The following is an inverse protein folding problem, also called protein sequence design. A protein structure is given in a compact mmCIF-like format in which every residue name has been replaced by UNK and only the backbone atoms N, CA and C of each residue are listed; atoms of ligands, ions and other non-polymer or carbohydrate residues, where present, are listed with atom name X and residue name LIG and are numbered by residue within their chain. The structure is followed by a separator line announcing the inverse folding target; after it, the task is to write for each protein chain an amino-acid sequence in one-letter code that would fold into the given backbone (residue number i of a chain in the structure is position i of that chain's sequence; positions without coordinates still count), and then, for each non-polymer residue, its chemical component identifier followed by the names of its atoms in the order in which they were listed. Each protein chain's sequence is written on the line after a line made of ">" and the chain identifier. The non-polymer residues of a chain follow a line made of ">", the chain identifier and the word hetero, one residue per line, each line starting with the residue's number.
data_IF_695395322524
#
_entry.id   IF_695395322524
#
_cell.length_a   1.000
_cell.length_b   1.000
_cell.length_c   1.000
_cell.angle_alpha   90.00
_cell.angle_beta   90.00
_cell.angle_gamma   90.00
#
_symmetry.space_group_name_H-M   'P 1'
#
loop_
_entity.id
_entity.type
_entity.pdbx_description
1 polymer ?
#
# COMPACT_ATOMS: atom_id res chain seq x y z
N UNK A 1 3.47 9.83 -15.47
CA UNK A 1 3.01 11.04 -14.14
C UNK A 1 3.31 12.37 -15.36
N UNK A 2 3.94 12.24 -16.35
CA UNK A 2 4.61 14.02 -16.95
C UNK A 2 6.14 14.06 -15.84
N UNK A 3 6.35 15.60 -16.08
CA UNK A 3 7.63 15.68 -15.70
C UNK A 3 6.96 17.63 -15.55
N UNK A 4 8.07 17.89 -14.19
CA UNK A 4 8.02 19.66 -14.17
C UNK A 4 8.14 20.24 -15.71
N UNK A 5 7.69 21.10 -15.37
CA UNK A 5 7.72 22.27 -16.59
C UNK A 5 9.41 22.38 -16.96
N UNK A 6 10.04 22.45 -17.97
CA UNK A 6 11.11 22.66 -18.64
C UNK A 6 12.22 20.88 -18.04
N UNK A 7 11.37 20.31 -17.59
CA UNK A 7 11.68 19.00 -17.28
C UNK A 7 12.19 19.04 -15.84
N UNK A 8 13.28 17.56 -15.45
CA UNK A 8 13.98 17.30 -14.21
C UNK A 8 15.16 16.75 -14.50
N UNK A 9 15.87 16.91 -13.96
CA UNK A 9 17.29 16.56 -12.96
C UNK A 9 17.89 15.53 -12.22
N UNK A 10 17.99 14.45 -12.39
CA UNK A 10 17.97 12.98 -11.39
C UNK A 10 16.86 12.09 -11.08
N UNK A 11 17.04 11.25 -10.09
CA UNK A 11 15.72 10.85 -9.78
C UNK A 11 15.13 11.41 -8.89
N UNK A 12 14.00 11.12 -9.05
CA UNK A 12 12.89 11.34 -8.43
C UNK A 12 12.80 11.24 -6.67
N UNK A 13 12.45 11.74 -5.69
CA UNK A 13 12.24 11.46 -4.12
C UNK A 13 10.84 10.86 -3.96
N UNK A 14 10.06 10.44 -3.59
CA UNK A 14 8.83 9.94 -2.59
C UNK A 14 8.82 10.11 -1.37
N UNK A 15 7.38 10.35 -0.92
CA UNK A 15 7.12 9.72 0.81
C UNK A 15 5.34 9.81 0.73
N UNK A 16 5.04 8.78 1.78
CA UNK A 16 3.81 8.63 1.64
C UNK A 16 4.17 8.90 3.02
N UNK A 17 3.38 10.23 4.16
CA UNK A 17 3.01 11.09 5.09
C UNK A 17 2.15 9.66 5.89
N UNK A 18 1.05 9.47 5.24
CA UNK A 18 0.12 8.94 5.88
C UNK A 18 -0.37 7.75 4.48
N UNK A 19 -1.37 7.10 5.18
CA UNK A 19 -2.02 5.83 3.42
C UNK A 19 -2.63 6.80 2.60
N UNK A 20 -3.28 8.30 3.06
CA UNK A 20 -3.96 9.18 2.17
C UNK A 20 -3.27 9.82 1.26
N UNK A 21 -1.53 9.99 1.41
CA UNK A 21 -1.47 10.78 1.17
C UNK A 21 0.34 10.80 0.24
N UNK A 22 0.73 10.47 -0.64
CA UNK A 22 1.49 10.43 -1.69
C UNK A 22 2.44 11.69 -2.27
N UNK A 23 3.50 12.20 -2.19
CA UNK A 23 4.24 12.92 -2.60
C UNK A 23 5.31 12.47 -3.19
N UNK A 24 5.69 13.29 -4.35
CA UNK A 24 6.87 13.03 -5.54
C UNK A 24 7.61 14.10 -5.40
N UNK A 25 8.72 13.86 -5.39
CA UNK A 25 9.56 15.37 -5.34
C UNK A 25 10.53 15.78 -6.51
N UNK A 26 10.85 16.33 -7.35
CA UNK A 26 12.09 16.14 -8.46
C UNK A 26 12.91 17.79 -8.35
N UNK A 27 14.03 17.42 -8.12
CA UNK A 27 15.30 18.87 -8.90
C UNK A 27 14.67 19.41 -10.42
N UNK A 28 13.77 20.26 -10.46
CA UNK A 28 13.60 21.29 -11.96
C UNK A 28 15.05 21.03 -12.71
N UNK A 29 14.86 21.10 -13.70
CA UNK A 29 16.14 21.52 -15.10
C UNK A 29 16.31 22.86 -14.37
N UNK A 30 15.45 23.90 -13.71
CA UNK A 30 15.83 25.30 -13.55
C UNK A 30 16.11 25.25 -11.59
N UNK A 31 16.84 23.78 -11.62
CA UNK A 31 17.47 23.40 -9.71
C UNK A 31 16.56 24.43 -9.30
N UNK A 32 14.96 24.10 -9.02
CA UNK A 32 14.16 24.53 -7.85
C UNK A 32 13.93 23.39 -7.52
N UNK A 33 13.42 23.17 -6.18
CA UNK A 33 12.32 22.07 -5.73
C UNK A 33 11.20 22.29 -6.36
N UNK A 34 10.89 21.10 -7.20
CA UNK A 34 9.26 20.78 -7.57
C UNK A 34 8.67 19.53 -6.99
N UNK A 35 6.62 19.22 -6.97
CA UNK A 35 6.41 18.61 -5.90
C UNK A 35 5.22 18.58 -6.64
N UNK A 36 5.05 16.79 -6.60
CA UNK A 36 3.38 16.83 -7.37
C UNK A 36 2.78 15.65 -6.28
N UNK A 37 1.55 16.19 -5.66
CA UNK A 37 1.35 15.79 -4.81
C UNK A 37 -0.01 14.79 -5.36
N UNK A 38 -0.54 13.25 -4.23
CA UNK A 38 -1.58 12.69 -4.67
C UNK A 38 -2.46 13.01 -3.33
N UNK A 39 -3.52 13.29 -3.37
CA UNK A 39 -4.83 13.77 -2.42
C UNK A 39 -6.09 13.52 -2.67
N UNK A 40 -6.65 12.89 -1.95
CA UNK A 40 -8.37 13.14 -2.07
C UNK A 40 -8.65 12.04 -3.36
N UNK A 41 -7.62 11.09 -3.89
CA UNK A 41 -7.76 9.57 -4.91
C UNK A 41 -7.21 10.30 -6.00
N UNK A 42 -6.72 11.66 -6.20
CA UNK A 42 -5.96 11.92 -7.33
C UNK A 42 -4.78 12.74 -7.33
N UNK A 43 -4.14 12.46 -8.66
CA UNK A 43 -3.08 13.46 -9.01
C UNK A 43 -2.93 15.03 -9.13
N UNK A 44 -2.57 16.07 -8.06
CA UNK A 44 -2.25 17.01 -8.57
C UNK A 44 -1.45 17.38 -9.64
N UNK A 45 -1.08 18.45 -9.75
CA UNK A 45 -0.17 19.08 -10.80
C UNK A 45 1.19 19.09 -10.31
N UNK A 46 2.03 19.22 -11.40
CA UNK A 46 3.32 19.61 -10.78
C UNK A 46 3.50 20.86 -10.31
N UNK A 47 4.06 21.50 -9.44
CA UNK A 47 4.39 22.78 -8.50
C UNK A 47 4.93 23.02 -8.35
N UNK A 48 6.11 24.15 -8.72
CA UNK A 48 7.58 24.73 -7.73
C UNK A 48 7.32 24.99 -6.87
N UNK A 49 8.76 24.66 -5.87
CA UNK A 49 8.57 25.25 -4.20
C UNK A 49 9.08 27.16 -4.87
N UNK A 50 9.16 28.41 -4.34
CA UNK A 50 8.85 29.16 -4.71
C UNK A 50 10.08 30.11 -3.67
N UNK A 51 11.47 29.26 -3.08
CA UNK A 51 11.59 29.44 -1.81
C UNK A 51 12.92 29.71 -2.44
N UNK A 52 13.69 30.42 -3.47
CA UNK A 52 14.91 30.51 -3.85
C UNK A 52 15.82 29.55 -3.88
N UNK A 53 16.02 28.15 -3.00
CA UNK A 53 16.76 27.09 -2.99
C UNK A 53 17.25 26.65 -4.27
N UNK A 54 18.54 26.49 -4.43
CA UNK A 54 19.31 26.45 -5.64
C UNK A 54 20.14 25.36 -5.13
N UNK A 55 19.26 23.64 -5.52
CA UNK A 55 19.42 22.18 -5.73
C UNK A 55 21.17 22.12 -6.26
N UNK A 56 21.78 21.43 -5.67
CA UNK A 56 22.58 20.71 -6.53
C UNK A 56 22.63 18.95 -6.46
N UNK A 57 21.45 18.12 -5.64
CA UNK A 57 20.92 17.15 -5.90
C UNK A 57 19.61 16.61 -5.72
N UNK A 58 19.74 15.55 -6.20
CA UNK A 58 18.60 14.91 -5.86
C UNK A 58 17.72 15.05 -4.27
N UNK A 59 16.19 15.48 -4.25
CA UNK A 59 16.11 15.89 -3.04
C UNK A 59 15.82 13.84 -2.03
N UNK A 60 16.30 14.43 -0.86
CA UNK A 60 16.04 13.17 0.10
C UNK A 60 14.54 13.49 1.17
N UNK A 61 14.20 12.48 1.20
CA UNK A 61 12.55 13.00 1.87
C UNK A 61 12.34 12.00 3.45
N UNK A 62 12.25 12.30 4.36
CA UNK A 62 11.76 11.76 5.47
C UNK A 62 10.53 12.60 6.50
N UNK A 63 9.74 11.65 7.39
CA UNK A 63 8.36 12.09 7.93
C UNK A 63 8.61 11.62 9.53
N UNK A 64 8.75 12.79 10.53
CA UNK A 64 8.68 12.55 11.70
C UNK A 64 7.00 12.27 12.42
N UNK A 65 6.27 12.09 11.50
CA UNK A 65 4.76 11.53 11.83
C UNK A 65 3.83 12.07 10.57
N UNK A 66 2.90 11.85 10.95
CA UNK A 66 1.77 11.68 9.77
C UNK A 66 1.47 13.47 9.02
N UNK A 67 1.58 14.32 9.87
CA UNK A 67 1.89 15.75 9.93
C UNK A 67 3.17 16.45 9.74
N UNK A 68 4.09 15.50 9.28
CA UNK A 68 4.96 16.43 9.61
C UNK A 68 6.01 15.56 8.35
N UNK A 69 6.66 16.34 6.90
CA UNK A 69 7.38 15.88 6.06
C UNK A 69 8.69 17.03 5.98
N UNK A 70 10.10 16.17 5.94
CA UNK A 70 11.34 16.73 5.76
C UNK A 70 11.70 16.35 4.20
N UNK A 71 12.68 18.08 3.87
CA UNK A 71 13.13 17.22 2.51
C UNK A 71 14.31 18.18 3.10
N UNK A 72 15.53 17.74 2.03
CA UNK A 72 16.75 17.49 2.69
C UNK A 72 17.45 17.84 1.38
N UNK A 73 18.48 18.60 0.64
CA UNK A 73 18.82 18.54 -0.40
C UNK A 73 20.72 18.81 -0.09
N UNK A 74 21.47 18.88 -1.54
CA UNK A 74 22.83 19.38 -1.12
C UNK A 74 22.66 20.70 -2.30
N UNK A 75 23.47 21.81 -1.68
CA UNK A 75 22.87 22.96 -2.04
C UNK A 75 24.23 23.32 -3.02
N UNK A 76 24.32 24.35 -3.59
CA UNK A 76 25.75 24.74 -5.18
C UNK A 76 26.77 24.85 -3.91
N UNK A 77 26.20 25.38 -2.64
CA UNK A 77 27.58 25.50 -2.04
C UNK A 77 28.06 24.14 -1.11
N UNK A 78 27.80 22.80 -1.00
CA UNK A 78 28.19 22.15 -1.03
C UNK A 78 27.69 21.27 0.10
N UNK A 79 26.52 22.49 1.12
CA UNK A 79 25.73 22.16 2.43
C UNK A 79 24.63 21.67 2.15
N UNK A 80 24.35 20.78 3.44
CA UNK A 80 23.05 20.32 3.39
C UNK A 80 22.12 20.98 3.74
N UNK A 81 21.37 20.96 3.14
CA UNK A 81 19.64 21.64 3.51
C UNK A 81 18.68 21.13 3.93
N UNK A 82 17.74 21.75 4.75
CA UNK A 82 16.83 21.00 5.22
C UNK A 82 15.38 22.38 4.95
N UNK A 83 14.63 21.60 4.55
CA UNK A 83 13.48 22.32 4.66
C UNK A 83 12.02 21.62 5.40
N UNK A 84 10.92 21.71 5.80
CA UNK A 84 10.21 21.01 6.46
C UNK A 84 9.09 21.55 6.41
N UNK A 85 7.52 20.65 6.36
CA UNK A 85 6.51 21.13 6.02
C UNK A 85 5.71 20.08 7.80
N UNK A 86 4.87 21.14 8.45
CA UNK A 86 3.94 20.44 9.47
C UNK A 86 2.70 21.21 9.23
N UNK A 87 1.91 20.37 10.34
CA UNK A 87 0.42 21.40 10.07
C UNK A 87 0.80 21.63 11.22
N UNK A 88 -0.31 23.51 11.54
CA UNK A 88 -0.57 23.83 11.48
C UNK A 88 0.34 25.25 10.51
N UNK A 89 1.55 24.93 10.48
CA UNK A 89 3.08 26.14 9.78
C UNK A 89 2.67 26.01 8.60
N UNK A 90 2.58 24.99 8.21
CA UNK A 90 2.92 24.98 6.58
C UNK A 90 4.51 24.34 6.47
N UNK A 91 5.55 25.36 5.34
CA UNK A 91 6.19 25.23 4.93
C UNK A 91 7.23 26.04 5.55
N UNK A 92 8.37 25.48 5.88
CA UNK A 92 9.49 26.52 6.72
C UNK A 92 10.43 26.72 5.28
N UNK A 93 11.44 27.88 5.31
CA UNK A 93 12.13 28.43 4.69
C UNK A 93 13.39 27.02 4.50
N UNK A 94 14.43 27.06 3.74
CA UNK A 94 16.02 26.16 3.85
C UNK A 94 16.77 26.94 5.24
N UNK A 95 17.12 25.79 5.58
CA UNK A 95 18.25 26.13 6.87
C UNK A 95 19.05 25.11 6.69
N UNK A 96 20.36 25.70 6.65
CA UNK A 96 22.10 24.95 6.53
C UNK A 96 22.04 23.91 7.46
N UNK A 97 22.05 22.93 7.65
CA UNK A 97 22.82 22.05 8.02
C UNK A 97 24.78 21.71 8.22
N UNK A 98 25.00 22.14 7.33
CA UNK A 98 26.57 22.35 7.00
C UNK A 98 26.62 21.23 6.17
N UNK A 99 28.07 20.62 6.07
CA UNK A 99 28.77 19.78 5.56
C UNK A 99 29.67 18.79 6.67
N UNK A 100 30.04 17.57 6.18
CA UNK A 100 31.28 17.03 6.95
C UNK A 100 32.92 17.46 6.39
N UNK A 101 33.75 17.41 7.32
CA UNK A 101 35.24 17.90 6.60
C UNK A 101 35.30 16.37 6.13
N UNK A 102 35.86 16.00 4.89
CA UNK A 102 36.29 16.81 3.84
C UNK A 102 34.82 17.30 2.76
N UNK A 103 33.58 17.66 3.15
CA UNK A 103 33.04 17.79 2.03
C UNK A 103 31.93 16.56 2.05
N UNK A 104 30.93 16.53 0.71
CA UNK A 104 30.27 15.47 0.33
C UNK A 104 30.00 15.05 -1.07
N UNK A 105 30.07 14.02 -1.42
CA UNK A 105 29.48 13.75 -3.18
C UNK A 105 28.14 13.16 -3.29
N UNK A 106 27.60 13.88 -4.40
CA UNK A 106 26.22 13.58 -4.09
C UNK A 106 25.09 14.23 -3.75
N UNK A 107 23.81 13.44 -3.70
CA UNK A 107 22.79 13.76 -2.51
C UNK A 107 23.16 13.20 -0.82
N UNK A 108 22.12 13.64 0.06
CA UNK A 108 21.92 13.03 1.41
C UNK A 108 21.05 11.90 1.24
N UNK A 109 20.78 11.31 2.11
CA UNK A 109 19.63 10.33 2.36
C UNK A 109 18.73 10.40 3.70
N UNK A 110 17.81 10.26 4.08
CA UNK A 110 17.41 10.53 5.17
C UNK A 110 16.60 9.74 5.69
N UNK A 111 16.26 9.21 7.12
CA UNK A 111 15.26 8.51 7.69
C UNK A 111 15.23 8.64 9.14
N UNK A 112 13.90 8.74 9.60
CA UNK A 112 12.92 8.82 10.76
C UNK A 112 12.59 7.72 10.93
N UNK A 113 13.45 7.09 12.10
CA UNK A 113 12.77 5.83 12.56
C UNK A 113 11.84 6.26 13.81
N UNK A 114 11.47 7.02 14.24
CA UNK A 114 10.55 7.10 15.06
C UNK A 114 10.57 9.00 14.95
N UNK A 115 9.02 9.43 15.80
CA UNK A 115 8.75 10.91 15.34
C UNK A 115 9.99 12.01 16.20
N UNK A 116 10.92 11.10 17.18
CA UNK A 116 11.57 11.61 17.30
C UNK A 116 12.98 11.78 17.31
N UNK A 117 13.57 10.99 16.06
CA UNK A 117 14.38 10.84 15.69
C UNK A 117 14.60 10.99 14.13
N UNK A 118 15.97 11.90 13.70
CA UNK A 118 15.93 12.14 12.07
C UNK A 118 17.02 12.13 11.76
N UNK A 119 17.91 11.15 11.19
CA UNK A 119 19.24 10.44 10.70
C UNK A 119 19.11 11.29 9.17
N UNK A 120 20.56 11.72 8.93
CA UNK A 120 21.15 12.32 7.57
C UNK A 120 22.50 11.38 7.60
N UNK A 121 22.44 10.64 5.83
CA UNK A 121 23.54 9.99 5.59
C UNK A 121 23.87 10.41 4.52
N UNK A 122 25.50 10.50 4.21
CA UNK A 122 26.07 11.10 3.12
C UNK A 122 27.61 10.45 2.88
N UNK A 123 27.87 10.58 1.51
CA UNK A 123 28.90 9.85 1.15
C UNK A 123 29.83 11.55 0.77
N UNK A 124 30.89 10.86 2.17
CA UNK A 124 32.03 12.12 2.21
C UNK A 124 32.88 12.50 1.27
N UNK A 125 33.35 13.31 1.04
CA UNK A 125 34.27 13.70 -0.12
C UNK A 125 35.63 12.71 -0.19
N UNK A 126 35.77 11.96 1.02
CA UNK A 126 36.87 10.83 1.39
C UNK A 126 36.46 9.51 1.49
N UNK A 127 35.05 9.49 0.40
CA UNK A 127 34.50 7.93 0.14
C UNK A 127 33.73 7.29 1.41
N UNK A 128 33.79 7.25 2.45
CA UNK A 128 33.60 7.25 3.46
C UNK A 128 31.67 7.70 4.23
N UNK A 129 31.31 6.47 4.83
CA UNK A 129 29.89 6.73 5.26
C UNK A 129 29.48 8.19 6.19
N UNK A 130 29.35 9.07 6.27
CA UNK A 130 28.96 10.28 7.53
C UNK A 130 27.52 10.47 7.94
N UNK A 131 27.37 10.21 9.17
CA UNK A 131 25.86 10.72 9.99
C UNK A 131 25.71 11.86 10.73
N UNK A 132 24.72 12.66 10.49
CA UNK A 132 24.01 13.78 11.28
C UNK A 132 23.15 12.72 11.51
N UNK A 133 23.01 13.30 12.63
CA UNK A 133 21.53 12.95 13.79
C UNK A 133 20.90 13.94 14.47
N UNK A 134 19.56 14.22 14.08
CA UNK A 134 18.82 14.51 15.16
C UNK A 134 17.77 14.21 16.05
N UNK A 135 18.53 14.28 17.78
CA UNK A 135 17.54 13.52 18.66
C UNK A 135 17.45 14.90 19.64
N UNK A 136 16.73 14.65 20.97
CA UNK A 136 16.51 15.22 21.77
C UNK A 136 16.46 16.86 22.01
N UNK A 137 15.84 17.06 20.10
CA UNK A 137 15.30 18.30 19.99
C UNK A 137 16.61 19.22 19.00
N UNK A 138 17.63 18.33 18.91
CA UNK A 138 18.74 18.99 18.51
C UNK A 138 19.31 18.55 17.15
N UNK A 139 20.38 19.14 16.28
CA UNK A 139 21.01 18.24 15.35
C UNK A 139 22.28 18.37 15.30
N UNK A 140 22.62 17.08 16.17
CA UNK A 140 24.58 17.02 16.72
C UNK A 140 25.34 17.00 15.56
N UNK A 141 26.77 17.46 15.71
CA UNK A 141 27.98 17.21 14.71
C UNK A 141 27.78 15.82 13.59
N UNK A 142 28.38 16.15 12.69
CA UNK A 142 28.66 15.17 11.45
C UNK A 142 29.48 14.04 12.18
N UNK A 143 29.58 13.05 11.65
CA UNK A 143 30.15 11.69 12.44
C UNK A 143 30.47 11.13 11.15
N UNK A 144 31.80 10.70 11.22
CA UNK A 144 32.24 9.49 10.55
C UNK A 144 32.28 8.21 10.95
N UNK A 145 31.64 7.30 9.99
CA UNK A 145 31.64 5.96 10.55
C UNK A 145 32.75 5.20 9.58
N UNK A 146 33.70 4.74 11.03
CA UNK A 146 34.74 4.52 10.96
C UNK A 146 35.22 3.04 10.30
N UNK A 147 34.47 2.58 10.01
CA UNK A 147 34.23 0.95 9.68
C UNK A 147 35.12 0.33 8.21
N UNK A 148 35.87 1.36 7.64
CA UNK A 148 36.63 1.28 5.91
C UNK A 148 35.60 0.76 4.95
N UNK A 149 34.16 0.85 4.96
CA UNK A 149 34.05 1.15 3.85
C UNK A 149 34.46 1.97 2.73
N UNK A 150 34.01 1.66 1.44
CA UNK A 150 34.38 2.59 -0.10
C UNK A 150 33.26 2.69 -0.10
N UNK A 151 32.60 3.85 -0.36
CA UNK A 151 31.45 4.46 -1.41
C UNK A 151 31.57 4.70 -2.69
N UNK A 152 30.66 4.20 -3.54
CA UNK A 152 30.77 5.01 -4.49
C UNK A 152 29.55 5.19 -5.41
N UNK A 153 28.70 5.32 -4.22
CA UNK A 153 27.36 5.63 -4.73
C UNK A 153 27.03 6.33 -3.38
N UNK A 154 25.52 7.07 -3.56
CA UNK A 154 24.91 7.36 -2.09
C UNK A 154 24.71 6.51 -1.23
N UNK A 155 24.14 6.64 -0.13
CA UNK A 155 23.27 5.96 0.80
C UNK A 155 21.74 5.95 0.60
N UNK A 156 21.54 4.28 0.61
CA UNK A 156 20.11 4.23 0.80
C UNK A 156 19.63 3.94 2.41
N UNK A 157 18.28 4.19 2.55
CA UNK A 157 17.84 4.24 3.90
C UNK A 157 16.51 3.59 3.99
N UNK A 158 16.85 2.36 4.92
CA UNK A 158 15.45 1.72 5.24
C UNK A 158 15.57 1.52 6.85
N UNK A 159 14.30 1.43 7.41
CA UNK A 159 14.03 0.45 8.97
C UNK A 159 12.90 -0.49 9.16
N UNK A 160 13.07 -1.54 9.43
CA UNK A 160 12.78 -2.92 10.04
C UNK A 160 11.68 -2.07 11.18
N UNK A 161 11.64 -1.06 11.84
CA UNK A 161 11.00 -0.55 12.82
C UNK A 161 11.66 0.38 14.06
N UNK A 162 11.09 1.01 14.99
CA UNK A 162 11.98 1.97 15.70
C UNK A 162 13.17 2.06 16.55
N UNK A 163 13.58 0.48 16.15
CA UNK A 163 14.95 0.13 17.25
C UNK A 163 15.90 -0.46 16.16
N UNK A 164 15.87 -0.38 14.39
CA UNK A 164 16.30 -0.66 13.58
C UNK A 164 16.50 -0.02 12.18
N UNK A 165 18.03 0.29 11.99
CA UNK A 165 18.17 1.41 11.03
C UNK A 165 19.15 0.57 9.65
N UNK A 166 18.69 0.35 8.18
CA UNK A 166 19.67 0.10 7.72
C UNK A 166 20.20 1.24 6.77
N UNK A 167 21.42 0.92 6.40
CA UNK A 167 21.87 1.74 5.21
C UNK A 167 22.51 0.56 4.23
N UNK A 168 22.39 0.69 3.00
CA UNK A 168 22.91 0.71 1.62
C UNK A 168 23.70 1.25 1.12
N UNK A 169 24.83 0.80 0.38
CA UNK A 169 25.29 1.50 -0.65
C UNK A 169 25.99 0.11 -1.52
N UNK A 170 26.87 0.74 -2.27
CA UNK A 170 27.04 0.42 -3.78
C UNK A 170 29.20 0.48 -3.64
N UNK A 171 29.51 -0.57 -3.05
CA UNK A 171 31.32 -0.41 -3.26
C UNK A 171 31.77 -0.34 -4.13
N UNK A 172 33.15 -0.42 -3.80
CA UNK A 172 33.98 -0.29 -5.48
C UNK A 172 34.56 -1.62 -6.11
N UNK A 173 34.18 -2.61 -5.35
CA UNK A 173 34.04 -3.82 -6.40
C UNK A 173 32.38 -4.13 -7.17
N UNK A 174 31.30 -3.04 -6.91
CA UNK A 174 30.74 -3.39 -7.80
C UNK A 174 29.48 -3.42 -7.19
N UNK A 175 29.35 -3.98 -5.79
CA UNK A 175 28.49 -5.04 -5.01
C UNK A 175 27.63 -3.85 -4.18
N UNK A 176 26.55 -4.43 -3.84
CA UNK A 176 25.79 -3.59 -3.13
C UNK A 176 26.15 -4.26 -1.69
N UNK A 177 26.35 -3.55 -0.70
CA UNK A 177 26.27 -3.52 0.54
C UNK A 177 25.59 -3.17 1.54
N UNK A 178 25.21 -3.90 2.66
CA UNK A 178 24.77 -3.46 3.82
C UNK A 178 25.15 -3.02 4.93
N UNK A 179 25.08 -2.56 5.65
CA UNK A 179 25.13 -1.98 7.39
C UNK A 179 24.22 -1.84 8.12
N UNK A 180 23.97 -2.39 9.31
CA UNK A 180 22.37 -1.86 10.14
C UNK A 180 22.77 -1.22 11.66
N UNK A 181 22.15 -0.76 12.20
CA UNK A 181 22.41 -0.56 13.58
C UNK A 181 20.68 -1.05 13.87
N UNK A 182 20.98 -1.43 15.29
CA UNK A 182 20.35 -2.05 16.64
C UNK A 182 20.05 -1.47 17.82
N UNK A 183 18.72 -1.37 18.40
CA UNK A 183 18.72 -0.53 19.59
C UNK A 183 19.78 -1.31 20.88
N UNK A 184 20.44 -2.76 20.63
CA UNK A 184 20.75 -3.69 21.56
C UNK A 184 22.04 -4.22 21.51
N UNK A 185 22.39 -3.80 20.17
CA UNK A 185 23.95 -4.35 19.80
C UNK A 185 24.44 -3.20 18.85
N UNK A 186 23.99 -1.94 18.82
CA UNK A 186 24.82 -0.62 17.75
C UNK A 186 24.67 -1.42 16.11
N UNK A 187 25.86 -0.91 16.05
CA UNK A 187 26.15 -0.79 14.56
C UNK A 187 26.91 -2.49 14.08
N UNK A 188 26.61 -2.56 13.08
CA UNK A 188 27.35 -3.88 12.05
C UNK A 188 28.38 -3.39 11.67
N UNK A 189 29.33 -4.47 11.30
CA UNK A 189 30.27 -4.47 10.19
C UNK A 189 29.12 -4.25 8.58
N UNK A 190 30.15 -4.11 7.73
CA UNK A 190 29.75 -4.36 6.12
C UNK A 190 29.71 -5.51 6.09
N UNK A 191 28.43 -6.01 5.35
CA UNK A 191 27.82 -7.51 4.76
C UNK A 191 27.10 -6.97 3.07
N UNK A 192 27.99 -7.88 2.29
CA UNK A 192 27.94 -7.96 1.02
C UNK A 192 26.03 -8.63 0.46
N UNK A 193 25.60 -7.76 -0.41
CA UNK A 193 24.68 -8.65 -0.96
C UNK A 193 24.60 -9.09 -1.94
N UNK A 194 25.69 -8.89 -2.63
CA UNK A 194 26.37 -9.20 -4.33
C UNK A 194 25.81 -8.21 -5.05
N UNK A 195 25.67 -8.67 -6.70
CA UNK A 195 24.70 -7.89 -7.35
C UNK A 195 24.04 -8.64 -8.85
N UNK A 196 22.98 -7.65 -9.29
CA UNK A 196 22.25 -8.59 -10.48
C UNK A 196 23.19 -8.66 -11.14
N UNK A 197 22.89 -9.83 -12.11
CA UNK A 197 23.39 -9.92 -13.40
C UNK A 197 24.02 -8.94 -14.04
N UNK A 198 24.90 -8.95 -14.82
CA UNK A 198 25.10 -7.75 -15.47
C UNK A 198 25.75 -6.30 -14.63
N UNK A 199 25.53 -6.74 -13.24
CA UNK A 199 25.88 -5.44 -12.07
C UNK A 199 24.85 -4.37 -12.68
N UNK A 200 25.15 -3.48 -11.52
CA UNK A 200 24.01 -1.95 -11.43
C UNK A 200 25.20 -0.70 -11.59
N UNK A 201 24.21 0.86 -12.07
CA UNK A 201 24.54 1.55 -11.94
C UNK A 201 23.85 2.49 -10.91
N UNK A 202 24.51 3.58 -10.53
CA UNK A 202 23.51 4.70 -9.31
C UNK A 202 23.47 4.01 -8.01
N UNK A 203 22.96 4.67 -7.32
CA UNK A 203 22.63 4.18 -6.35
C UNK A 203 21.53 3.66 -5.95
N UNK A 204 21.22 2.28 -5.22
CA UNK A 204 20.42 1.68 -4.57
C UNK A 204 19.32 2.51 -3.89
N UNK A 205 18.20 2.32 -3.98
CA UNK A 205 16.87 2.54 -3.18
C UNK A 205 16.29 1.36 -2.51
N UNK A 206 15.73 1.66 -1.03
CA UNK A 206 15.18 1.01 -0.37
C UNK A 206 14.03 1.41 0.37
N UNK A 207 13.20 0.16 0.73
CA UNK A 207 11.68 0.15 1.72
C UNK A 207 11.96 -0.92 2.55
N UNK A 208 11.42 -0.69 3.37
CA UNK A 208 10.53 -1.49 4.42
C UNK A 208 9.40 -1.12 4.78
N UNK A 209 8.31 -1.84 4.35
CA UNK A 209 7.01 -1.57 4.74
C UNK A 209 5.99 -1.93 5.79
N UNK A 210 6.99 -2.99 6.46
CA UNK A 210 6.76 -3.52 7.90
C UNK A 210 7.91 -4.47 8.24
N UNK A 211 7.98 -4.70 9.72
CA UNK A 211 9.18 -4.86 10.34
C UNK A 211 9.66 -6.32 9.66
N UNK A 212 9.35 -7.03 9.07
CA UNK A 212 9.17 -8.17 8.47
C UNK A 212 10.37 -8.57 7.00
N UNK A 213 10.48 -7.21 6.09
CA UNK A 213 10.25 -6.85 5.00
C UNK A 213 10.82 -5.99 4.70
N UNK A 214 12.44 -5.88 3.90
CA UNK A 214 13.09 -4.50 3.42
C UNK A 214 13.07 -5.36 1.57
N UNK A 215 13.10 -4.50 0.84
CA UNK A 215 13.39 -4.49 -0.45
C UNK A 215 14.64 -3.51 -1.03
N UNK A 216 15.09 -3.75 -1.68
CA UNK A 216 16.46 -2.95 -2.43
C UNK A 216 15.84 -3.12 -3.64
N UNK A 217 16.13 -1.81 -4.45
CA UNK A 217 15.59 -2.03 -6.01
C UNK A 217 16.88 -0.32 -6.24
N UNK A 218 17.30 -1.75 -7.72
CA UNK A 218 18.86 -0.94 -8.31
C UNK A 218 18.29 -1.13 -9.53
N UNK A 219 19.05 0.33 -10.26
CA UNK A 219 18.74 0.06 -11.79
C UNK A 219 20.07 -0.70 -12.64
N UNK A 220 20.06 -1.75 -13.22
CA UNK A 220 20.78 -2.64 -13.74
C UNK A 220 21.39 -1.82 -14.59
N UNK A 221 22.78 -2.62 -15.11
CA UNK A 221 23.46 -1.87 -16.35
C UNK A 221 22.51 -2.09 -17.57
N UNK A 222 21.33 -3.14 -17.55
CA UNK A 222 20.88 -3.40 -18.62
C UNK A 222 19.58 -2.63 -18.93
N UNK A 223 19.67 -1.17 -17.68
CA UNK A 223 18.17 -0.13 -17.98
C UNK A 223 17.39 -0.83 -17.22
N UNK A 224 17.22 -1.87 -16.90
CA UNK A 224 15.91 -2.40 -16.13
C UNK A 224 15.80 -2.27 -14.71
N UNK A 225 14.25 -2.51 -14.19
CA UNK A 225 14.58 -2.36 -12.51
C UNK A 225 15.18 -3.72 -12.09
N UNK A 226 15.83 -3.50 -10.89
CA UNK A 226 16.13 -4.90 -10.37
C UNK A 226 15.36 -4.95 -8.94
N UNK A 227 15.69 -5.81 -8.11
CA UNK A 227 15.23 -5.98 -6.26
C UNK A 227 15.76 -6.94 -5.96
N UNK A 228 16.10 -6.52 -4.81
CA UNK A 228 16.63 -7.71 -3.99
C UNK A 228 16.13 -7.60 -2.86
N UNK A 229 14.91 -8.35 -2.44
CA UNK A 229 14.12 -8.95 -1.08
C UNK A 229 14.82 -9.58 0.26
N UNK A 230 14.11 -8.89 1.23
CA UNK A 230 14.20 -9.78 2.78
C UNK A 230 13.09 -9.71 3.50
N UNK A 231 12.63 -11.09 3.01
CA UNK A 231 11.85 -11.61 3.93
C UNK A 231 11.42 -13.16 4.72
N UNK A 232 11.17 -13.37 5.69
CA UNK A 232 11.14 -15.08 6.38
C UNK A 232 12.76 -14.89 7.09
N UNK A 233 13.15 -13.48 7.51
CA UNK A 233 14.49 -13.66 7.99
C UNK A 233 16.01 -14.03 7.32
N UNK A 234 15.95 -14.24 5.39
CA UNK A 234 16.68 -14.24 4.74
C UNK A 234 16.19 -13.35 3.83
N UNK A 235 17.89 -12.72 2.81
CA UNK A 235 17.96 -12.13 1.64
C UNK A 235 17.42 -13.26 0.13
N UNK A 236 16.71 -12.82 -0.54
CA UNK A 236 16.50 -13.70 -1.26
C UNK A 236 17.51 -13.25 -2.68
N UNK A 237 17.27 -14.32 -3.86
CA UNK A 237 17.87 -13.20 -5.28
C UNK A 237 17.59 -12.23 -5.87
N UNK A 238 18.48 -12.06 -6.45
CA UNK A 238 17.95 -10.46 -7.61
C UNK A 238 17.10 -10.95 -8.71
N UNK A 239 16.09 -10.24 -8.54
CA UNK A 239 14.74 -10.35 -9.57
C UNK A 239 14.74 -9.08 -10.10
N UNK A 240 15.19 -9.43 -11.74
CA UNK A 240 14.75 -8.52 -12.76
C UNK A 240 13.24 -8.76 -12.77
N UNK A 241 12.66 -7.18 -12.69
CA UNK A 241 11.28 -6.69 -13.39
C UNK A 241 11.35 -6.52 -14.97
N UNK A 242 10.65 -7.62 -15.44
CA UNK A 242 10.34 -7.82 -16.66
C UNK A 242 8.92 -6.42 -17.21
N UNK A 243 8.59 -5.40 -17.14
CA UNK A 243 7.93 -5.00 -17.53
C UNK A 243 8.09 -3.63 -18.35
N UNK A 244 9.70 -3.61 -19.25
CA UNK A 244 9.56 -3.21 -20.75
C UNK A 244 10.44 -1.70 -20.42
N UNK A 245 10.20 -1.41 -18.74
CA UNK A 245 10.69 0.11 -18.84
C UNK A 245 11.97 0.10 -18.69
N UNK A 246 12.24 0.92 -19.38
CA UNK A 246 14.21 1.73 -19.75
C UNK A 246 14.31 3.11 -18.59
N UNK A 247 14.84 2.51 -17.53
CA UNK A 247 15.43 3.37 -16.57
C UNK A 247 16.86 4.36 -16.82
N UNK A 248 16.50 5.67 -16.61
CA UNK A 248 17.17 6.89 -16.85
C UNK A 248 18.23 7.19 -15.81
N UNK A 249 17.65 6.57 -14.19
CA UNK A 249 17.71 7.36 -13.24
C UNK A 249 17.76 6.16 -12.16
N UNK A 250 18.26 6.44 -11.21
CA UNK A 250 17.72 5.70 -9.80
C UNK A 250 16.61 5.47 -9.56
N UNK A 251 15.76 4.40 -8.96
CA UNK A 251 14.55 4.29 -8.49
C UNK A 251 14.33 4.74 -7.61
N UNK A 252 13.14 5.35 -6.80
CA UNK A 252 12.49 6.07 -5.80
C UNK A 252 11.22 5.48 -5.24
N UNK A 253 11.08 4.59 -3.66
CA UNK A 253 10.43 3.94 -3.33
C UNK A 253 9.62 4.60 -2.24
N UNK A 254 8.09 4.22 -1.52
CA UNK A 254 7.09 4.72 -1.17
C UNK A 254 6.12 3.72 -0.17
N UNK A 255 5.23 3.80 0.77
CA UNK A 255 4.40 2.82 1.03
C UNK A 255 3.41 3.51 1.24
N UNK A 256 2.38 3.04 1.33
CA UNK A 256 0.96 3.38 1.70
C UNK A 256 0.43 2.79 3.10
N UNK A 257 1.34 1.93 3.69
CA UNK A 257 1.02 0.91 4.53
C UNK A 257 1.67 -0.54 4.08
N UNK A 258 1.53 -1.25 5.17
CA UNK A 258 2.04 -2.82 4.97
C UNK A 258 1.75 -3.45 3.33
N UNK A 259 0.79 -3.14 3.12
CA UNK A 259 0.20 -4.03 1.60
C UNK A 259 0.38 -2.75 0.55
N UNK A 260 1.25 -2.21 0.67
CA UNK A 260 1.03 -1.18 -0.60
C UNK A 260 2.03 -0.12 -0.68
N UNK A 261 3.46 -0.79 -2.07
CA UNK A 261 4.84 -0.41 -2.01
C UNK A 261 4.26 0.22 -3.24
N UNK A 262 5.28 1.56 -3.63
CA UNK A 262 4.97 2.16 -4.96
C UNK A 262 6.84 2.48 -5.10
N UNK A 263 6.64 2.59 -6.48
CA UNK A 263 8.22 2.48 -7.08
C UNK A 263 7.76 3.81 -7.87
N UNK A 264 8.82 4.85 -7.93
CA UNK A 264 8.86 5.85 -9.23
C UNK A 264 10.60 5.76 -9.84
N UNK A 265 10.16 5.81 -10.97
CA UNK A 265 11.50 6.07 -11.85
C UNK A 265 11.27 7.13 -13.04
N UNK A 266 12.28 7.40 -13.10
CA UNK A 266 13.21 8.58 -14.57
C UNK A 266 12.71 7.73 -15.64
N UNK A 267 12.18 7.67 -16.56
CA UNK A 267 12.32 7.16 -18.16
C UNK A 267 13.38 7.92 -18.96
N UNK A 268 13.52 6.79 -19.80
CA UNK A 268 14.65 7.52 -20.79
C UNK A 268 13.53 8.90 -21.97
N UNK A 269 12.34 8.28 -21.62
CA UNK A 269 11.50 9.79 -22.37
C UNK A 269 11.01 11.04 -21.21
N UNK A 270 12.57 11.65 -20.07
CA UNK A 270 12.24 11.98 -19.29
C UNK A 270 11.26 12.10 -18.06
N UNK A 271 9.99 11.45 -18.64
CA UNK A 271 8.98 11.59 -17.83
C UNK A 271 9.20 10.76 -16.48
N UNK A 272 8.23 10.73 -15.52
CA UNK A 272 8.34 10.08 -13.90
C UNK A 272 7.55 9.20 -13.77
N UNK A 273 7.58 7.68 -14.31
CA UNK A 273 7.02 6.57 -14.21
C UNK A 273 6.96 6.01 -12.63
N UNK A 274 5.70 5.24 -12.52
CA UNK A 274 4.72 4.93 -11.34
C UNK A 274 4.65 3.64 -11.52
N UNK A 275 5.10 2.71 -10.44
CA UNK A 275 4.57 1.54 -10.70
C UNK A 275 4.51 0.94 -9.37
N UNK A 276 3.36 -0.35 -9.09
CA UNK A 276 2.88 -0.08 -7.39
C UNK A 276 2.92 -1.85 -7.38
N UNK A 277 2.65 -1.91 -6.34
CA UNK A 277 2.76 -3.42 -5.75
C UNK A 277 1.66 -3.40 -4.37
N UNK A 278 0.58 -4.10 -4.81
CA UNK A 278 -0.37 -4.71 -3.78
C UNK A 278 -0.22 -6.05 -3.70
N UNK A 279 -0.71 -7.00 -2.31
CA UNK A 279 -0.58 -8.29 -2.20
C UNK A 279 -1.75 -8.53 -3.12
N UNK A 280 -1.50 -10.10 -3.82
CA UNK A 280 -2.61 -10.49 -4.18
C UNK A 280 -3.04 -11.23 -3.11
N UNK A 281 -4.47 -10.77 -2.71
CA UNK A 281 -4.99 -11.06 -1.76
C UNK A 281 -6.60 -11.96 -2.58
N UNK A 282 -6.65 -13.11 -2.11
CA UNK A 282 -7.66 -14.04 -2.23
C UNK A 282 -9.22 -13.00 -2.90
N UNK A 283 -9.95 -13.08 -3.32
CA UNK A 283 -10.42 -11.53 -3.53
C UNK A 283 -11.84 -12.53 -4.29
N UNK A 284 -13.52 -12.14 -3.85
CA UNK A 284 -13.92 -12.52 -4.27
C UNK A 284 -15.04 -11.63 -4.71
N UNK A 285 -15.22 -11.33 -6.61
CA UNK A 285 -16.36 -10.64 -6.86
C UNK A 285 -17.94 -10.52 -6.45
N UNK A 286 -18.59 -9.47 -6.39
CA UNK A 286 -19.91 -9.56 -6.26
C UNK A 286 -20.85 -9.10 -7.21
N UNK A 287 -22.45 -9.83 -7.44
CA UNK A 287 -23.51 -9.22 -7.81
C UNK A 287 -24.09 -8.11 -6.95
N UNK A 288 -24.35 -7.45 -6.47
CA UNK A 288 -24.90 -6.94 -5.94
C UNK A 288 -26.64 -6.74 -6.65
N UNK A 289 -27.74 -6.90 -5.80
CA UNK A 289 -28.83 -7.33 -6.88
C UNK A 289 -29.85 -6.61 -6.15
N UNK A 290 -30.79 -5.72 -6.46
CA UNK A 290 -31.39 -4.88 -5.81
C UNK A 290 -33.05 -5.18 -6.12
N UNK A 291 -34.06 -6.00 -5.27
CA UNK A 291 -35.35 -6.71 -6.38
C UNK A 291 -36.07 -5.62 -5.58
N UNK A 292 -36.85 -5.36 -6.31
CA UNK A 292 -37.94 -4.15 -5.84
C UNK A 292 -37.42 -3.24 -5.99
N UNK A 293 -36.33 -2.64 -6.70
CA UNK A 293 -35.22 -1.40 -6.19
C UNK A 293 -36.42 -0.09 -6.59
N UNK A 294 -36.90 0.19 -7.61
CA UNK A 294 -37.85 1.14 -7.64
C UNK A 294 -38.41 1.62 -6.48
N UNK A 295 -38.92 0.57 -5.48
CA UNK A 295 -39.35 0.50 -4.05
C UNK A 295 -38.87 0.94 -2.84
N UNK A 296 -37.07 1.25 -3.02
CA UNK A 296 -36.12 1.26 -2.33
C UNK A 296 -35.90 2.88 -1.98
N UNK A 297 -36.13 3.32 -0.54
CA UNK A 297 -35.45 4.73 -0.50
C UNK A 297 -34.08 5.13 -0.51
N UNK A 298 -33.55 6.33 -0.97
CA UNK A 298 -32.40 6.70 -0.60
C UNK A 298 -31.41 5.96 0.35
N UNK A 299 -32.11 6.33 1.79
CA UNK A 299 -31.40 5.68 2.85
C UNK A 299 -31.33 4.16 3.09
N UNK A 300 -32.25 3.63 2.14
CA UNK A 300 -32.06 1.66 2.03
C UNK A 300 -31.25 1.64 0.87
N UNK A 301 -30.47 2.43 -0.22
CA UNK A 301 -29.74 2.21 -1.49
C UNK A 301 -28.47 2.44 -0.11
N UNK A 302 -28.50 3.83 0.05
CA UNK A 302 -27.45 4.29 0.97
C UNK A 302 -26.49 2.67 1.96
N UNK A 303 -27.80 2.20 2.99
CA UNK A 303 -27.52 1.01 3.98
C UNK A 303 -26.94 -0.12 2.84
N UNK A 304 -27.67 -0.74 1.51
CA UNK A 304 -26.95 -1.95 1.08
C UNK A 304 -25.57 -1.60 0.47
N UNK A 305 -25.51 -0.01 0.18
CA UNK A 305 -23.89 -0.16 -0.26
C UNK A 305 -23.10 0.11 0.89
N UNK A 306 -23.68 0.31 1.83
CA UNK A 306 -22.77 0.64 3.04
C UNK A 306 -22.45 -1.07 3.55
N UNK A 307 -23.45 -1.90 3.51
CA UNK A 307 -23.86 -3.48 3.96
C UNK A 307 -22.57 -3.86 3.14
N UNK A 308 -21.71 -3.68 1.98
CA UNK A 308 -21.43 -4.17 1.68
C UNK A 308 -19.78 -3.82 2.24
N UNK A 309 -19.53 -2.60 2.73
CA UNK A 309 -18.54 -1.72 3.12
C UNK A 309 -18.08 -2.73 4.42
N UNK A 310 -19.61 -2.87 5.69
CA UNK A 310 -18.99 -3.76 6.66
C UNK A 310 -18.69 -5.55 6.30
N UNK A 311 -19.17 -6.09 4.98
CA UNK A 311 -18.85 -7.33 4.91
C UNK A 311 -16.91 -7.76 4.49
N UNK A 312 -16.63 -6.43 3.84
CA UNK A 312 -15.25 -6.14 4.00
C UNK A 312 -14.06 -6.17 4.90
N UNK A 313 -15.00 -5.56 5.94
CA UNK A 313 -14.20 -5.36 7.25
C UNK A 313 -14.03 -6.90 7.93
N UNK A 314 -15.41 -7.54 7.92
CA UNK A 314 -15.46 -8.56 8.18
C UNK A 314 -14.48 -9.73 7.80
N UNK A 315 -14.38 -10.07 6.22
CA UNK A 315 -13.63 -10.33 5.64
C UNK A 315 -12.00 -10.36 5.62
N UNK A 316 -11.43 -9.35 5.84
CA UNK A 316 -10.01 -8.93 5.73
C UNK A 316 -9.64 -9.11 7.15
N UNK A 317 -9.77 -9.41 7.98
CA UNK A 317 -9.80 -9.84 9.03
C UNK A 317 -8.73 -11.92 8.83
N UNK A 318 -9.65 -12.26 8.05
CA UNK A 318 -8.80 -13.47 7.52
C UNK A 318 -8.54 -13.22 6.22
N UNK A 319 -7.87 -12.04 5.79
CA UNK A 319 -7.44 -11.53 4.19
C UNK A 319 -7.74 -12.13 3.24
N UNK A 320 -9.02 -12.23 3.30
CA UNK A 320 -10.29 -12.11 2.02
C UNK A 320 -10.99 -11.22 1.63
N UNK A 321 -10.88 -10.74 0.33
CA UNK A 321 -10.90 -9.32 -0.36
C UNK A 321 -12.08 -9.60 -1.06
N UNK A 322 -12.90 -8.34 -1.14
CA UNK A 322 -14.35 -8.40 -1.96
C UNK A 322 -14.14 -7.57 -2.87
N UNK A 323 -14.02 -7.54 -4.24
CA UNK A 323 -13.23 -7.03 -5.00
C UNK A 323 -14.54 -6.59 -6.17
N UNK A 324 -14.33 -7.01 -7.36
CA UNK A 324 -15.13 -5.97 -8.47
C UNK A 324 -17.10 -6.20 -7.17
N UNK A 325 -17.70 -5.12 -7.16
CA UNK A 325 -19.28 -4.83 -6.73
C UNK A 325 -19.98 -4.70 -8.23
N UNK A 326 -20.48 -5.44 -8.73
CA UNK A 326 -21.43 -5.40 -10.16
C UNK A 326 -22.79 -5.02 -9.49
N UNK A 327 -23.27 -3.75 -9.85
CA UNK A 327 -24.78 -3.70 -9.24
C UNK A 327 -25.67 -3.76 -10.23
N UNK A 328 -26.81 -4.49 -9.65
CA UNK A 328 -28.05 -4.64 -10.45
C UNK A 328 -29.30 -4.65 -10.34
N UNK A 329 -30.49 -4.31 -10.90
CA UNK A 329 -31.56 -3.70 -10.27
C UNK A 329 -32.40 -4.81 -11.17
N UNK A 330 -33.69 -5.32 -10.29
CA UNK A 330 -35.12 -6.10 -10.64
C UNK A 330 -36.03 -4.95 -10.13
N UNK A 331 -37.14 -4.45 -10.87
CA UNK A 331 -37.62 -3.68 -10.56
C UNK A 331 -39.31 -4.49 -9.77
N UNK A 332 -39.94 -3.96 -8.79
CA UNK A 332 -41.31 -4.59 -8.48
C UNK A 332 -42.10 -5.22 -9.33
N UNK A 333 -42.36 -4.83 -10.06
CA UNK A 333 -43.08 -5.73 -11.50
C UNK A 333 -42.23 -6.76 -12.03
N UNK A 334 -40.85 -6.65 -12.30
CA UNK A 334 -40.41 -7.99 -12.63
C UNK A 334 -40.09 -8.67 -11.28
N UNK A 335 -39.86 -8.45 -10.03
CA UNK A 335 -40.24 -9.47 -8.63
C UNK A 335 -41.64 -10.27 -8.68
N UNK A 336 -42.47 -9.20 -8.76
CA UNK A 336 -43.44 -10.15 -8.58
C UNK A 336 -43.93 -10.52 -7.14
N UNK A 337 -44.18 -11.49 -6.45
CA UNK A 337 -44.43 -11.83 -5.16
C UNK A 337 -42.82 -11.93 -4.94
N UNK A 338 -41.68 -12.19 -5.38
CA UNK A 338 -40.81 -12.44 -5.07
C UNK A 338 -40.02 -11.13 -4.27
N UNK A 339 -40.43 -10.26 -4.43
CA UNK A 339 -40.06 -9.04 -3.51
C UNK A 339 -40.02 -8.65 -2.02
N UNK A 340 -40.91 -9.40 -1.59
CA UNK A 340 -40.67 -9.91 0.14
C UNK A 340 -40.90 -11.59 0.15
N UNK A 341 -39.73 -12.28 0.48
CA UNK A 341 -39.46 -13.06 0.64
C UNK A 341 -40.05 -13.92 2.14
N UNK A 342 -41.32 -14.71 1.81
CA UNK A 342 -41.37 -15.40 2.64
C UNK A 342 -40.71 -17.12 3.53
N UNK A 343 -40.04 -17.45 2.81
CA UNK A 343 -39.69 -19.17 2.83
C UNK A 343 -38.31 -18.83 1.94
N UNK A 344 -37.39 -19.85 2.56
CA UNK A 344 -36.39 -20.76 1.61
C UNK A 344 -36.63 -20.71 0.41
N UNK A 345 -37.84 -21.48 -0.02
CA UNK A 345 -38.28 -21.83 -1.39
C UNK A 345 -38.40 -21.08 -2.37
N UNK A 346 -39.10 -19.70 -1.88
CA UNK A 346 -39.02 -18.50 -2.78
C UNK A 346 -37.67 -17.67 -2.69
N UNK A 347 -37.16 -17.80 -1.65
CA UNK A 347 -35.22 -17.07 -1.76
C UNK A 347 -34.40 -18.02 -2.94
N UNK A 348 -34.96 -19.19 -2.69
CA UNK A 348 -34.40 -20.34 -3.70
C UNK A 348 -34.76 -19.91 -5.29
N UNK A 349 -36.12 -19.63 -5.39
CA UNK A 349 -36.68 -19.23 -6.69
C UNK A 349 -36.37 -18.33 -7.16
N UNK A 350 -36.06 -17.10 -6.35
CA UNK A 350 -35.41 -15.90 -6.35
C UNK A 350 -34.24 -16.03 -7.23
N UNK A 351 -33.34 -16.65 -6.39
CA UNK A 351 -31.85 -16.67 -6.57
C UNK A 351 -31.63 -17.40 -7.87
N UNK A 352 -32.26 -18.42 -8.51
CA UNK A 352 -32.19 -19.15 -9.48
C UNK A 352 -32.57 -18.48 -10.88
N UNK A 353 -33.60 -17.66 -10.60
CA UNK A 353 -34.48 -17.16 -11.85
C UNK A 353 -34.14 -15.67 -11.96
N UNK A 354 -33.23 -15.00 -11.52
CA UNK A 354 -32.31 -14.34 -11.96
C UNK A 354 -30.63 -13.90 -11.67
N UNK A 355 -30.24 -15.27 -11.00
CA UNK A 355 -28.86 -15.22 -11.84
C UNK A 355 -27.66 -15.12 -12.64
N UNK A 356 -26.75 -14.22 -12.47
CA UNK A 356 -25.81 -13.42 -12.92
C UNK A 356 -25.23 -14.50 -13.76
N UNK A 357 -24.92 -14.90 -15.12
CA UNK A 357 -24.18 -15.57 -15.74
C UNK A 357 -22.58 -15.33 -15.64
N UNK A 358 -21.69 -14.97 -14.67
CA UNK A 358 -20.68 -14.58 -14.64
C UNK A 358 -19.72 -15.04 -12.96
N UNK A 359 -18.63 -15.43 -13.03
CA UNK A 359 -17.63 -15.57 -12.18
C UNK A 359 -17.76 -14.49 -10.74
N UNK A 360 -18.65 -14.45 -10.28
CA UNK A 360 -19.05 -13.48 -8.99
C UNK A 360 -20.43 -14.15 -8.53
N UNK A 361 -20.10 -13.97 -7.05
CA UNK A 361 -21.41 -14.49 -6.22
C UNK A 361 -22.55 -13.14 -6.09
N UNK A 362 -23.52 -13.64 -6.34
CA UNK A 362 -24.68 -13.26 -6.28
C UNK A 362 -25.22 -12.88 -5.03
N UNK A 363 -25.58 -11.78 -4.27
CA UNK A 363 -25.90 -11.33 -3.18
C UNK A 363 -27.65 -10.54 -3.61
N UNK A 364 -28.69 -10.62 -3.32
CA UNK A 364 -29.93 -10.32 -3.48
C UNK A 364 -30.61 -9.59 -2.77
N UNK A 365 -30.71 -8.63 -2.64
CA UNK A 365 -31.02 -7.36 -1.63
C UNK A 365 -32.79 -7.41 -1.63
N UNK A 366 -33.02 -8.03 -0.91
CA UNK A 366 -34.88 -7.55 -0.97
C UNK A 366 -35.12 -6.69 0.45
N UNK A 367 -36.27 -5.93 0.37
CA UNK A 367 -37.05 -5.14 0.69
C UNK A 367 -37.13 -5.35 2.70
N UNK A 368 -37.92 -6.99 2.82
CA UNK A 368 -38.39 -7.92 3.71
C UNK A 368 -37.73 -9.19 3.75
N UNK A 369 -37.37 -9.84 4.29
CA UNK A 369 -37.30 -11.33 4.53
C UNK A 369 -38.31 -11.28 6.22
N UNK A 370 -39.02 -12.48 5.96
CA UNK A 370 -39.85 -13.05 6.94
C UNK A 370 -39.38 -14.44 7.73
N UNK A 371 -38.78 -14.07 9.28
CA UNK A 371 -38.83 -15.59 10.17
C UNK A 371 -37.01 -15.38 9.60
N UNK A 372 -36.49 -14.56 9.06
CA UNK A 372 -34.58 -14.66 8.82
C UNK A 372 -34.20 -13.52 8.63
N UNK A 373 -33.39 -13.21 8.49
CA UNK A 373 -32.41 -12.18 8.52
C UNK A 373 -31.36 -12.18 6.58
N UNK A 374 -31.36 -13.73 6.56
CA UNK A 374 -30.86 -14.19 4.86
C UNK A 374 -31.10 -15.45 4.84
N UNK A 375 -31.22 -15.89 4.27
CA UNK A 375 -31.13 -17.10 2.99
C UNK A 375 -29.53 -17.66 2.39
N UNK A 376 -29.16 -18.30 2.69
CA UNK A 376 -27.91 -18.90 1.58
C UNK A 376 -27.66 -20.29 1.68
N UNK A 377 -27.43 -21.05 -0.02
CA UNK A 377 -26.89 -22.44 0.42
C UNK A 377 -25.07 -22.48 1.02
N UNK A 378 -25.37 -23.39 1.80
CA UNK A 378 -24.00 -23.58 2.51
C UNK A 378 -22.97 -24.44 1.17
N UNK A 379 -22.13 -23.73 0.52
CA UNK A 379 -21.13 -24.10 0.17
C UNK A 379 -21.70 -24.35 -1.84
N UNK A 380 -22.12 -22.63 -2.06
CA UNK A 380 -22.61 -22.83 -3.25
C UNK A 380 -21.93 -23.11 -4.28
N UNK A 381 -22.68 -23.21 -5.63
CA UNK A 381 -21.61 -23.57 -6.70
C UNK A 381 -21.69 -22.40 -7.68
N UNK A 382 -20.63 -22.34 -8.10
CA UNK A 382 -20.24 -21.49 -9.30
C UNK A 382 -20.35 -21.51 -10.56
N UNK A 383 -20.65 -22.54 -11.13
CA UNK A 383 -21.52 -22.55 -12.48
C UNK A 383 -22.93 -22.05 -12.32
N UNK A 384 -23.35 -21.96 -11.64
CA UNK A 384 -25.13 -21.53 -11.15
C UNK A 384 -25.84 -22.24 -11.74
N UNK A 385 -25.34 -22.91 -12.08
CA UNK A 385 -26.35 -24.01 -13.19
C UNK A 385 -27.16 -25.24 -12.66
N UNK A 386 -27.40 -24.72 -11.16
CA UNK A 386 -27.96 -25.19 -10.36
C UNK A 386 -29.84 -26.29 -10.55
N UNK A 387 -29.46 -27.56 -10.87
CA UNK A 387 -30.55 -28.31 -11.55
C UNK A 387 -30.78 -29.50 -10.33
N UNK A 388 -29.85 -29.18 -8.94
CA UNK A 388 -30.55 -29.77 -7.69
C UNK A 388 -31.25 -29.36 -6.82
N UNK A 389 -32.01 -28.03 -7.05
CA UNK A 389 -32.52 -27.16 -6.40
C UNK A 389 -31.97 -26.49 -4.85
N UNK A 390 -30.80 -26.53 -5.79
CA UNK A 390 -29.83 -25.33 -4.50
C UNK A 390 -30.32 -23.92 -5.12
N UNK A 391 -29.87 -23.20 -3.89
CA UNK A 391 -30.06 -21.52 -4.25
C UNK A 391 -28.78 -21.54 -5.14
N UNK A 392 -28.71 -20.36 -6.60
CA UNK A 392 -27.31 -19.88 -7.33
C UNK A 392 -26.87 -18.63 -5.84
N UNK A 393 -27.32 -18.11 -5.28
CA UNK A 393 -26.85 -16.64 -4.73
C UNK A 393 -27.43 -17.04 -3.15
N UNK A 394 -26.79 -15.61 -2.27
CA UNK A 394 -27.42 -15.39 -1.41
C UNK A 394 -28.32 -14.53 -1.09
N UNK A 395 -29.76 -14.64 -0.49
CA UNK A 395 -30.53 -13.63 -0.62
C UNK A 395 -30.61 -12.86 1.03
N UNK A 396 -30.76 -11.66 1.41
CA UNK A 396 -30.29 -10.83 2.30
C UNK A 396 -31.47 -9.63 2.74
N UNK A 397 -31.96 -9.55 3.95
CA UNK A 397 -32.40 -8.27 3.42
C UNK A 397 -32.17 -6.71 4.46
N UNK A 398 -32.53 -5.53 3.91
CA UNK A 398 -32.65 -4.08 4.95
C UNK A 398 -32.64 -4.08 6.43
N UNK A 399 -33.15 -5.25 6.86
CA UNK A 399 -33.97 -5.17 8.40
C UNK A 399 -32.85 -4.89 9.60
N UNK A 400 -33.05 -3.72 9.78
CA UNK A 400 -31.91 -3.39 11.24
C UNK A 400 -31.02 -2.12 10.75
N UNK A 401 -30.12 -2.15 11.77
CA UNK A 401 -29.40 -1.12 11.79
C UNK A 401 -28.34 -1.08 10.88
N UNK A 402 -27.73 -0.43 10.10
CA UNK A 402 -26.74 0.08 9.24
C UNK A 402 -24.98 -1.39 9.74
N UNK A 403 -25.20 -1.20 10.79
CA UNK A 403 -23.91 -1.96 10.96
C UNK A 403 -24.39 -3.45 11.26
N UNK A 404 -25.64 -3.96 11.19
CA UNK A 404 -26.29 -4.99 11.20
C UNK A 404 -26.27 -5.55 9.84
N UNK A 405 -27.05 -4.83 9.26
CA UNK A 405 -26.70 -5.55 7.79
C UNK A 405 -25.39 -5.44 7.21
N UNK A 406 -24.00 -5.27 7.48
CA UNK A 406 -22.94 -5.58 7.25
C UNK A 406 -22.66 -7.21 7.33
N UNK A 407 -22.87 -7.10 8.65
CA UNK A 407 -22.83 -8.69 9.28
C UNK A 407 -24.05 -9.77 8.88
N UNK A 408 -25.00 -9.26 8.37
CA UNK A 408 -25.83 -10.13 7.48
C UNK A 408 -25.01 -10.65 6.16
N UNK A 409 -24.64 -9.49 5.08
CA UNK A 409 -24.08 -9.87 4.12
C UNK A 409 -22.63 -10.34 4.47
N UNK A 410 -22.13 -10.43 5.45
CA UNK A 410 -20.95 -11.83 5.44
C UNK A 410 -21.36 -12.57 6.24
N UNK A 411 -22.30 -12.76 6.80
CA UNK A 411 -22.80 -14.06 7.16
C UNK A 411 -23.35 -15.04 6.56
N UNK A 412 -24.47 -14.33 5.38
CA UNK A 412 -25.28 -15.00 3.99
C UNK A 412 -23.90 -15.55 2.90
N UNK A 413 -22.93 -14.10 2.86
CA UNK A 413 -22.10 -14.82 2.08
C UNK A 413 -21.03 -15.99 2.59
N UNK A 414 -20.56 -15.91 4.01
CA UNK A 414 -20.22 -17.02 4.30
C UNK A 414 -20.36 -18.74 4.32
N UNK A 415 -22.03 -18.25 4.69
CA UNK A 415 -22.73 -19.74 3.68
C UNK A 415 -22.50 -20.42 2.65
N UNK A 416 -22.60 -19.20 1.55
CA UNK A 416 -22.66 -19.35 0.06
C UNK A 416 -20.81 -19.73 -0.08
N UNK A 417 -19.77 -19.41 0.64
CA UNK A 417 -18.35 -19.89 0.31
C UNK A 417 -17.85 -20.85 1.53
N UNK A 418 -19.11 -21.89 1.86
CA UNK A 418 -18.96 -22.89 2.37
C UNK A 418 -18.96 -23.17 4.18
N UNK A 419 -18.95 -22.11 4.53
CA UNK A 419 -19.51 -22.06 6.16
C UNK A 419 -20.16 -22.72 6.82
N UNK A 420 -20.72 -23.21 7.94
CA UNK A 420 -21.76 -23.76 8.43
C UNK A 420 -21.78 -22.95 9.70
N UNK A 421 -22.84 -22.91 10.48
CA UNK A 421 -23.11 -22.43 11.60
C UNK A 421 -22.13 -22.95 12.81
N UNK A 422 -22.11 -22.08 13.69
CA UNK A 422 -20.71 -22.34 14.69
C UNK A 422 -21.71 -22.17 15.67
N UNK A 423 -21.20 -22.74 17.49
CA UNK A 423 -21.68 -22.49 18.76
C UNK A 423 -21.08 -21.50 19.21
N UNK A 424 -20.80 -20.16 18.45
CA UNK A 424 -19.90 -18.91 18.44
C UNK A 424 -20.49 -17.48 19.23
N UNK A 425 -20.67 -17.16 20.07
CA UNK A 425 -21.79 -15.59 20.49
C UNK A 425 -21.00 -14.46 19.23
N UNK A 426 -19.91 -14.34 19.12
CA UNK A 426 -19.10 -13.29 18.93
C UNK A 426 -18.52 -13.60 17.22
N UNK A 427 -19.02 -14.49 17.03
CA UNK A 427 -18.57 -15.37 15.53
C UNK A 427 -19.59 -14.83 14.19
N UNK A 428 -18.97 -14.13 12.96
CA UNK A 428 -19.88 -13.78 12.17
C UNK A 428 -21.25 -14.52 11.59
N UNK A 429 -20.43 -15.96 11.68
CA UNK A 429 -21.63 -17.00 11.28
C UNK A 429 -22.14 -17.77 12.66
N UNK A 430 -22.46 -17.23 13.76
CA UNK A 430 -22.66 -17.69 14.60
C UNK A 430 -24.00 -17.92 14.89
N UNK A 431 -24.72 -18.85 15.64
CA UNK A 431 -26.52 -19.49 15.57
C UNK A 431 -26.90 -18.40 15.90
N UNK A 432 -26.38 -17.45 16.91
CA UNK A 432 -27.53 -16.40 17.35
C UNK A 432 -28.21 -15.35 16.47
N UNK A 433 -27.95 -15.18 15.18
CA UNK A 433 -27.90 -14.53 13.89
C UNK A 433 -27.08 -13.48 13.66
N UNK A 434 -26.93 -12.44 12.69
CA UNK A 434 -26.35 -11.37 12.89
C UNK A 434 -26.34 -10.27 13.76
N UNK A 435 -25.58 -9.72 14.46
CA UNK A 435 -25.93 -8.62 15.19
C UNK A 435 -23.97 -7.86 14.75
N UNK A 436 -24.22 -6.96 15.71
CA UNK A 436 -23.30 -5.69 15.94
C UNK A 436 -21.84 -6.09 16.29
N UNK A 437 -21.84 -7.10 17.37
CA UNK A 437 -20.81 -8.11 18.06
C UNK A 437 -20.31 -8.74 17.33
N UNK A 438 -21.32 -9.79 16.60
CA UNK A 438 -20.89 -11.24 15.69
C UNK A 438 -19.99 -10.24 14.75
N UNK A 439 -18.28 -10.36 14.48
CA UNK A 439 -17.95 -9.82 13.77
C UNK A 439 -16.74 -10.57 13.83
N UNK A 440 -15.92 -11.31 14.96
CA UNK A 440 -14.86 -12.19 14.54
C UNK A 440 -14.78 -13.36 13.66
N UNK A 441 -13.78 -13.69 12.94
CA UNK A 441 -13.70 -14.72 12.24
C UNK A 441 -12.41 -15.67 12.98
N UNK A 442 -12.54 -17.04 12.22
CA UNK A 442 -11.79 -18.22 12.61
C UNK A 442 -10.36 -18.16 11.74
N UNK A 443 -9.50 -18.82 11.89
CA UNK A 443 -8.01 -18.85 10.97
C UNK A 443 -9.19 -19.86 9.78
N UNK A 444 -9.53 -21.32 10.05
CA UNK A 444 -10.17 -22.19 9.24
C UNK A 444 -11.15 -21.59 8.98
N UNK A 445 -12.01 -20.31 8.92
CA UNK A 445 -13.55 -20.26 8.14
C UNK A 445 -12.59 -19.32 7.14
N UNK A 446 -11.62 -18.56 7.21
CA UNK A 446 -10.55 -17.69 6.24
C UNK A 446 -10.32 -18.81 5.25
N UNK A 447 -9.95 -19.97 5.69
CA UNK A 447 -9.41 -21.06 5.14
C UNK A 447 -10.08 -21.55 3.80
N UNK A 448 -11.51 -21.83 4.69
CA UNK A 448 -12.39 -22.69 3.86
C UNK A 448 -13.34 -21.76 3.16
N UNK A 449 -13.19 -20.42 3.04
CA UNK A 449 -14.23 -19.57 2.24
C UNK A 449 -13.06 -19.63 1.14
N UNK A 450 -11.57 -19.15 1.40
CA UNK A 450 -10.05 -18.92 0.19
C UNK A 450 -10.43 -20.10 -0.79
N UNK A 451 -10.95 -21.66 -0.45
CA UNK A 451 -10.84 -22.14 -1.20
C UNK A 451 -12.26 -22.50 -2.02
N UNK A 452 -12.83 -21.76 -1.56
CA UNK A 452 -14.04 -21.55 -2.79
C UNK A 452 -13.83 -21.30 -4.21
N UNK A 453 -14.34 -21.86 -5.23
CA UNK A 453 -14.33 -21.68 -6.48
C UNK A 453 -14.13 -20.50 -7.01
N UNK A 454 -15.07 -19.23 -6.55
CA UNK A 454 -15.35 -17.90 -6.57
C UNK A 454 -14.03 -16.63 -6.21
N UNK A 455 -13.18 -17.27 -5.27
CA UNK A 455 -12.29 -16.94 -4.85
C UNK A 455 -11.06 -17.14 -5.93
N UNK A 456 -10.50 -16.03 -5.83
CA UNK A 456 -9.05 -15.81 -7.19
C UNK A 456 -8.19 -15.05 -6.96
N UNK A 457 -6.96 -14.73 -7.59
CA UNK A 457 -6.14 -14.23 -6.85
C UNK A 457 -5.59 -12.86 -7.51
N UNK A 458 -6.43 -12.05 -7.15
CA UNK A 458 -6.38 -10.32 -8.05
C UNK A 458 -5.01 -9.33 -7.47
#
# INVERSE_FOLDING_TARGET
>A
MGAPAGGFVGHPATICRNPAVTNVYARGADNRLWQRAYWGGVWGAWAPHNDGGVLASAPALGSMGPEHEHVFVRGTDGQVFQKWWSLPTGWSGWIALGQPTPGLIGGPATLSRNPQVCNIYVRGGDNALWQKAYSDGVWHPWVRHGDGGVLVSEPALGSMGPNHEHVFVKGTDGQLWQKWWSGGTGWSGWAPLGAPAGGFSGSPNTISRNNGVCNVYVRGNDGALWQRAFWDGNWHAWQRHDDGGVLADDPASSHRGPDHEQLFVRGTDAQVWHKWWVPQLPTVDINLIAVGRDRFSTTQVDQMLNSVTGARQIYAQAGLNIGVVRRYAITAAQAGALEIIDSEAEARQLSNDWTVPNHALDVFVVKSLNGADGWSAVGGSCDKNETSGRMTGSVVSLNGSLANSGNTFAHEMGHYLGLQHIAAADNFIGNNGASNSNTNIFDWQGTTMKAHCFVYFA
#
